data_IF_457844964242
#
_entry.id   IF_457844964242
#
_cell.length_a   1.000
_cell.length_b   1.000
_cell.length_c   1.000
_cell.angle_alpha   90.00
_cell.angle_beta   90.00
_cell.angle_gamma   90.00
#
_symmetry.space_group_name_H-M   'P 1'
#
loop_
_entity.id
_entity.type
_entity.pdbx_description
1 polymer ?
#
# COMPACT_ATOMS: atom_id res chain seq x y z
N UNK A 1 -37.49 -21.12 0.83
CA UNK A 1 -37.22 -20.71 -0.01
C UNK A 1 -36.77 -18.85 0.33
N UNK A 2 -35.70 -18.46 0.61
CA UNK A 2 -35.84 -16.93 1.31
C UNK A 2 -35.49 -16.14 -0.10
N UNK A 3 -36.19 -15.11 -0.54
CA UNK A 3 -35.95 -13.76 -1.40
C UNK A 3 -35.25 -13.32 -0.39
N UNK A 4 -33.82 -13.22 -0.72
CA UNK A 4 -32.48 -11.89 -0.70
C UNK A 4 -33.52 -10.55 -1.24
N UNK A 5 -34.12 -9.58 -0.90
CA UNK A 5 -34.66 -8.52 -1.16
C UNK A 5 -33.15 -8.02 -1.62
N UNK A 6 -33.24 -7.52 -2.93
CA UNK A 6 -31.93 -7.28 -3.70
C UNK A 6 -32.48 -5.46 -3.37
N UNK A 7 -31.21 -5.21 -2.69
CA UNK A 7 -31.02 -3.82 -2.07
C UNK A 7 -30.01 -3.64 -3.55
N UNK A 8 -30.55 -2.21 -4.18
CA UNK A 8 -29.92 -1.92 -5.33
C UNK A 8 -28.82 -1.19 -4.62
N UNK A 9 -27.34 -2.39 -4.54
CA UNK A 9 -25.91 -2.65 -4.27
C UNK A 9 -25.27 -1.75 -5.08
N UNK A 10 -25.08 -0.32 -4.62
CA UNK A 10 -24.26 0.78 -6.30
C UNK A 10 -23.24 -0.40 -6.59
N UNK A 11 -23.10 -0.67 -8.29
CA UNK A 11 -21.49 -1.16 -8.26
C UNK A 11 -20.53 -0.26 -7.64
N UNK A 12 -19.73 -0.30 -7.45
CA UNK A 12 -18.33 -0.21 -6.79
C UNK A 12 -17.11 -0.43 -7.35
N UNK A 13 -16.24 0.32 -7.70
CA UNK A 13 -14.96 -0.41 -8.89
C UNK A 13 -13.66 -0.10 -7.55
N UNK A 14 -13.38 -0.91 -6.85
CA UNK A 14 -12.30 -1.06 -6.04
C UNK A 14 -10.62 -1.38 -7.01
N UNK A 15 -9.35 -0.49 -6.50
CA UNK A 15 -8.69 -0.47 -7.03
C UNK A 15 -7.64 -0.93 -5.63
N UNK A 16 -6.64 -1.64 -6.03
CA UNK A 16 -5.62 -2.30 -5.24
C UNK A 16 -4.68 -1.66 -5.12
N UNK A 17 -3.70 -1.48 -3.93
CA UNK A 17 -2.40 -1.11 -3.90
C UNK A 17 -1.70 -1.69 -3.24
N UNK A 18 -0.80 -2.69 -3.50
CA UNK A 18 0.05 -3.66 -3.00
C UNK A 18 1.20 -2.70 -1.93
N UNK A 19 1.70 -3.79 -0.79
CA UNK A 19 2.80 -3.57 0.12
C UNK A 19 4.52 -3.96 -0.86
N UNK A 20 5.29 -3.35 -0.11
CA UNK A 20 6.90 -3.84 -0.57
C UNK A 20 7.04 -5.42 -0.97
N UNK A 21 7.40 -5.40 -1.64
CA UNK A 21 8.02 -6.68 -2.10
C UNK A 21 6.69 -7.91 -2.84
N UNK A 22 5.22 -7.47 -3.04
CA UNK A 22 4.34 -8.00 -3.38
C UNK A 22 4.01 -7.24 -4.75
N UNK A 23 2.54 -7.92 -5.23
CA UNK A 23 2.40 -7.65 -6.46
C UNK A 23 0.78 -7.21 -6.34
N UNK A 24 -0.21 -7.38 -7.69
CA UNK A 24 -1.63 -6.84 -7.28
C UNK A 24 -2.10 -8.74 -7.38
N UNK A 25 -1.45 -9.82 -7.41
CA UNK A 25 -1.46 -11.07 -7.19
C UNK A 25 -2.39 -11.37 -5.68
N UNK A 26 -1.73 -10.29 -4.24
CA UNK A 26 -1.81 -10.88 -3.03
C UNK A 26 -3.38 -10.29 -2.72
N UNK A 27 -4.05 -9.46 -3.56
CA UNK A 27 -5.39 -9.21 -3.56
C UNK A 27 -6.15 -10.13 -3.87
N UNK A 28 -6.06 -11.31 -4.47
CA UNK A 28 -6.88 -12.42 -5.48
C UNK A 28 -7.87 -13.05 -4.88
N UNK A 29 -7.62 -13.37 -3.56
CA UNK A 29 -9.33 -13.61 -2.61
C UNK A 29 -9.89 -12.25 -2.76
N UNK A 30 -9.39 -11.23 -2.12
CA UNK A 30 -10.31 -10.38 -1.94
C UNK A 30 -10.81 -9.51 -3.37
N UNK A 31 -10.35 -9.86 -4.23
CA UNK A 31 -10.68 -9.24 -5.58
C UNK A 31 -11.90 -10.43 -6.03
N UNK A 32 -11.57 -11.72 -5.99
CA UNK A 32 -12.86 -12.75 -6.32
C UNK A 32 -13.89 -12.32 -5.29
N UNK A 33 -13.72 -12.00 -4.07
CA UNK A 33 -15.18 -11.75 -3.31
C UNK A 33 -15.81 -10.50 -3.60
N UNK A 34 -15.34 -9.82 -3.87
CA UNK A 34 -15.58 -8.33 -4.43
C UNK A 34 -16.57 -8.39 -5.98
N UNK A 35 -16.31 -9.20 -6.79
CA UNK A 35 -16.66 -9.43 -8.13
C UNK A 35 -17.48 -10.20 -8.05
N UNK A 36 -17.38 -11.61 -7.25
CA UNK A 36 -18.70 -12.38 -6.63
C UNK A 36 -19.92 -11.45 -6.22
N UNK A 37 -19.60 -10.35 -5.44
CA UNK A 37 -20.76 -9.65 -4.92
C UNK A 37 -21.03 -8.83 -5.77
N UNK A 38 -20.65 -8.18 -7.17
CA UNK A 38 -21.46 -7.53 -8.44
C UNK A 38 -20.57 -6.14 -8.12
N UNK A 39 -19.00 -5.97 -7.87
CA UNK A 39 -18.31 -5.00 -7.92
C UNK A 39 -17.40 -5.44 -8.51
N UNK A 40 -16.95 -4.30 -8.81
CA UNK A 40 -15.27 -3.88 -10.44
C UNK A 40 -13.90 -4.09 -9.12
N UNK A 41 -12.95 -4.86 -9.51
CA UNK A 41 -11.95 -4.71 -8.77
C UNK A 41 -10.44 -4.95 -9.81
N UNK A 42 -9.36 -4.28 -9.45
CA UNK A 42 -8.43 -4.10 -10.34
C UNK A 42 -6.98 -4.21 -9.40
N UNK A 43 -6.12 -4.72 -9.64
CA UNK A 43 -5.30 -4.81 -8.70
C UNK A 43 -4.36 -4.65 -9.84
N UNK A 44 -3.46 -3.57 -8.98
CA UNK A 44 -2.57 -2.57 -9.89
C UNK A 44 -1.00 -3.34 -9.02
N UNK A 45 0.02 -3.91 -10.43
CA UNK A 45 1.32 -4.38 -10.35
C UNK A 45 2.57 -2.36 -10.42
N UNK A 46 3.02 -2.21 -9.44
CA UNK A 46 3.46 -1.17 -9.37
C UNK A 46 4.76 -1.28 -9.66
N UNK A 47 5.62 -0.08 -10.53
CA UNK A 47 6.48 -0.43 -11.39
C UNK A 47 7.93 -1.46 -10.59
N UNK A 48 7.91 -2.27 -11.36
CA UNK A 48 9.23 -3.81 -10.67
C UNK A 48 8.32 -4.45 -10.11
N UNK A 49 7.12 -4.77 -9.54
CA UNK A 49 6.48 -5.26 -8.76
C UNK A 49 5.60 -6.22 -9.32
N UNK A 50 4.94 -7.47 -8.65
CA UNK A 50 4.60 -8.08 -9.24
C UNK A 50 4.85 -9.01 -10.61
N UNK A 51 4.56 -8.66 -11.71
CA UNK A 51 5.13 -9.66 -13.18
C UNK A 51 5.29 -8.02 -14.20
N UNK A 52 5.51 -6.71 -13.67
CA UNK A 52 6.18 -5.53 -14.25
C UNK A 52 7.13 -6.41 -14.35
N UNK A 53 7.69 -6.16 -15.85
CA UNK A 53 9.19 -6.53 -16.03
C UNK A 53 10.45 -5.69 -15.85
N UNK A 54 10.28 -4.91 -15.18
CA UNK A 54 11.12 -3.53 -14.84
C UNK A 54 11.95 -4.24 -13.61
N UNK A 55 13.03 -4.06 -13.76
CA UNK A 55 14.03 -4.60 -12.44
C UNK A 55 13.62 -3.15 -11.51
N UNK A 56 13.50 -3.82 -10.31
CA UNK A 56 13.02 -3.24 -8.92
C UNK A 56 14.59 -2.07 -8.70
N UNK A 57 15.60 -2.51 -9.00
CA UNK A 57 16.75 -1.78 -8.60
C UNK A 57 17.04 -0.84 -9.53
N UNK A 58 16.15 -0.47 -10.59
CA UNK A 58 16.39 0.65 -11.72
C UNK A 58 14.82 1.83 -11.59
N UNK A 59 14.48 1.66 -10.39
CA UNK A 59 13.02 2.81 -10.01
C UNK A 59 13.80 3.35 -9.37
N UNK A 60 13.49 4.57 -9.80
CA UNK A 60 14.40 6.06 -9.23
C UNK A 60 13.79 6.86 -8.67
N UNK A 61 12.25 6.83 -8.37
CA UNK A 61 11.46 7.78 -7.71
C UNK A 61 9.97 7.16 -6.89
N UNK A 62 9.59 7.77 -6.06
CA UNK A 62 7.66 7.64 -6.41
C UNK A 62 6.97 7.50 -7.41
N UNK A 63 7.15 8.55 -7.87
CA UNK A 63 6.30 8.78 -9.09
C UNK A 63 6.51 8.11 -10.39
N UNK A 64 7.71 7.07 -10.46
CA UNK A 64 8.10 6.36 -11.27
C UNK A 64 7.77 5.16 -10.69
N UNK A 65 7.89 4.53 -9.57
CA UNK A 65 7.28 3.15 -8.81
C UNK A 65 5.75 3.61 -9.07
N UNK A 66 5.10 4.70 -9.26
CA UNK A 66 3.49 4.99 -9.16
C UNK A 66 2.90 4.64 -10.56
N UNK A 67 3.64 4.67 -11.51
CA UNK A 67 3.45 5.07 -12.86
C UNK A 67 1.89 4.27 -13.38
N UNK A 68 2.15 2.85 -12.91
CA UNK A 68 1.09 2.38 -13.32
C UNK A 68 -0.24 2.37 -12.40
N UNK A 69 -0.19 3.31 -11.81
CA UNK A 69 -1.44 3.68 -10.85
C UNK A 69 -1.85 4.79 -11.28
N UNK A 70 -0.99 5.90 -11.38
CA UNK A 70 -1.20 7.09 -12.24
C UNK A 70 -1.93 6.90 -13.36
N UNK A 71 -1.47 5.99 -14.31
CA UNK A 71 -1.76 5.68 -15.75
C UNK A 71 -3.15 5.16 -15.88
N UNK A 72 -3.60 4.33 -14.59
CA UNK A 72 -4.69 3.55 -14.60
C UNK A 72 -5.79 4.81 -14.25
N UNK A 73 -5.40 5.84 -13.36
CA UNK A 73 -6.31 6.73 -12.96
C UNK A 73 -6.28 7.57 -13.55
N UNK A 74 -5.59 8.24 -14.60
CA UNK A 74 -5.48 9.18 -15.62
C UNK A 74 -6.53 8.63 -16.79
N UNK A 75 -6.43 7.15 -17.26
CA UNK A 75 -7.70 6.58 -18.06
C UNK A 75 -8.96 6.83 -18.07
N UNK A 76 -9.04 6.37 -16.60
CA UNK A 76 -10.86 6.99 -15.89
C UNK A 76 -11.41 8.22 -16.70
N UNK A 77 -12.74 7.92 -17.02
CA UNK A 77 -13.94 8.71 -17.63
C UNK A 77 -13.55 9.86 -16.13
N UNK A 78 -14.53 11.16 -16.62
CA UNK A 78 -14.62 11.97 -15.88
C UNK A 78 -15.85 12.40 -14.48
N UNK A 79 -16.40 11.30 -15.01
CA UNK A 79 -17.87 10.66 -14.03
C UNK A 79 -17.51 9.49 -13.53
N UNK A 80 -16.58 8.96 -13.66
CA UNK A 80 -16.52 7.60 -12.44
C UNK A 80 -15.40 8.13 -11.60
N UNK A 81 -15.49 7.63 -10.29
CA UNK A 81 -14.77 7.28 -8.98
C UNK A 81 -14.34 5.74 -8.53
N UNK A 82 -13.11 5.86 -8.44
CA UNK A 82 -13.05 4.31 -7.78
C UNK A 82 -13.07 4.75 -6.38
N UNK A 83 -12.96 3.34 -5.37
CA UNK A 83 -12.19 3.05 -3.93
C UNK A 83 -10.95 2.94 -4.05
N UNK A 84 -9.87 3.59 -3.80
CA UNK A 84 -8.66 2.60 -3.24
C UNK A 84 -8.71 2.12 -2.21
N UNK A 85 -7.78 1.19 -2.29
CA UNK A 85 -7.60 0.34 -1.32
C UNK A 85 -5.86 -0.18 -1.05
N UNK A 86 -5.51 0.20 0.07
CA UNK A 86 -3.74 0.24 0.23
C UNK A 86 -3.15 -0.71 1.24
N UNK A 87 -2.09 -1.72 1.12
CA UNK A 87 -1.36 -2.16 2.34
C UNK A 87 -0.04 -1.66 2.44
N UNK A 88 -0.14 -1.61 3.71
CA UNK A 88 1.69 -1.50 4.12
C UNK A 88 1.98 0.14 3.50
N UNK A 89 3.46 -0.08 2.86
CA UNK A 89 4.21 1.13 2.08
C UNK A 89 3.13 1.34 1.27
N UNK A 90 2.24 1.11 0.60
CA UNK A 90 1.49 0.91 -0.83
C UNK A 90 0.49 1.99 -0.36
N UNK A 91 -0.13 2.11 1.15
CA UNK A 91 -0.76 3.77 1.37
C UNK A 91 0.38 5.07 1.43
N UNK A 92 1.50 5.55 0.91
CA UNK A 92 2.14 6.04 0.32
C UNK A 92 2.04 6.32 -0.96
N UNK A 93 2.32 5.19 -1.40
CA UNK A 93 1.42 5.61 -2.85
C UNK A 93 0.42 6.02 -3.48
N UNK A 94 -0.63 5.32 -2.75
CA UNK A 94 -2.29 5.64 -2.58
C UNK A 94 -2.50 6.95 -2.22
N UNK A 95 -1.75 7.74 -1.20
CA UNK A 95 -1.53 9.45 -0.87
C UNK A 95 -0.80 9.92 -2.04
N UNK A 96 -0.25 9.72 -2.73
CA UNK A 96 0.32 10.63 -3.72
C UNK A 96 -0.34 10.77 -4.75
N UNK A 97 -0.97 9.61 -5.26
CA UNK A 97 -1.94 9.28 -6.21
C UNK A 97 -3.13 10.05 -5.90
N UNK A 98 -3.69 10.36 -4.85
CA UNK A 98 -4.95 11.20 -4.36
C UNK A 98 -4.50 12.60 -4.37
N UNK A 99 -3.41 12.79 -4.20
CA UNK A 99 -2.90 14.03 -4.15
C UNK A 99 -2.89 14.66 -6.49
N UNK A 100 -2.48 13.93 -6.85
CA UNK A 100 -2.93 13.62 -8.00
C UNK A 100 -4.17 14.04 -8.61
N UNK A 101 -4.84 12.68 -8.45
CA UNK A 101 -6.44 12.78 -8.96
C UNK A 101 -7.46 12.58 -8.28
N UNK A 102 -7.54 13.98 -7.13
CA UNK A 102 -8.39 14.17 -6.08
C UNK A 102 -9.86 13.78 -6.26
N UNK A 103 -10.01 14.14 -8.08
CA UNK A 103 -11.72 13.87 -8.33
C UNK A 103 -11.93 12.64 -8.36
N UNK A 104 -10.91 11.64 -9.10
CA UNK A 104 -10.97 10.26 -9.57
C UNK A 104 -11.27 8.88 -7.87
N UNK A 105 -10.93 10.06 -6.85
CA UNK A 105 -11.68 8.97 -5.44
C UNK A 105 -12.52 9.20 -4.90
N UNK A 106 -13.47 8.46 -4.76
CA UNK A 106 -14.47 8.48 -3.49
C UNK A 106 -14.39 7.90 -1.90
N UNK A 107 -13.59 7.41 -2.01
CA UNK A 107 -12.96 6.43 -0.32
C UNK A 107 -11.55 6.08 -0.85
N UNK A 108 -10.88 5.98 0.34
CA UNK A 108 -9.69 5.50 0.60
C UNK A 108 -9.32 4.65 1.71
N UNK A 109 -8.36 3.92 1.77
CA UNK A 109 -8.59 2.75 2.79
C UNK A 109 -7.52 2.19 2.87
N UNK A 110 -6.64 2.50 3.79
CA UNK A 110 -5.79 1.64 4.38
C UNK A 110 -6.11 1.10 5.27
N UNK A 111 -5.32 -0.61 4.87
CA UNK A 111 -5.04 -1.62 5.89
C UNK A 111 -3.59 -1.51 6.24
N UNK A 112 -3.71 -1.48 7.87
CA UNK A 112 -2.08 -1.56 8.34
C UNK A 112 -0.87 -0.68 7.48
N UNK A 113 -1.50 0.38 6.88
CA UNK A 113 -0.81 0.72 5.61
C UNK A 113 -0.57 2.42 6.25
N UNK A 114 1.06 2.98 5.32
CA UNK A 114 1.08 3.82 5.81
C UNK A 114 0.42 5.46 5.16
N UNK A 115 -0.13 5.94 6.33
CA UNK A 115 -1.19 6.72 6.28
C UNK A 115 -0.34 8.33 6.77
N UNK A 116 0.53 8.61 5.75
CA UNK A 116 0.96 10.03 6.23
C UNK A 116 0.38 11.47 5.61
N UNK A 117 0.22 12.13 6.35
CA UNK A 117 -0.49 13.60 5.84
C UNK A 117 0.50 14.30 4.74
N UNK A 118 0.01 14.85 3.61
CA UNK A 118 0.65 15.39 2.92
C UNK A 118 1.37 16.58 3.19
N UNK A 119 2.32 16.91 2.72
CA UNK A 119 2.76 18.66 3.35
C UNK A 119 3.26 18.31 4.97
N UNK A 120 3.51 17.16 5.60
CA UNK A 120 3.80 16.85 7.11
C UNK A 120 5.31 16.39 7.21
N UNK A 121 5.52 17.40 7.93
CA UNK A 121 7.37 16.59 8.30
C UNK A 121 7.01 15.82 9.04
N UNK A 122 7.78 14.45 8.91
CA UNK A 122 8.04 13.14 9.51
C UNK A 122 8.56 13.45 11.22
N UNK A 123 7.74 13.42 12.11
CA UNK A 123 8.22 13.64 13.57
C UNK A 123 9.44 12.60 13.48
N UNK A 124 10.91 13.42 14.62
CA UNK A 124 11.77 12.05 14.66
C UNK A 124 11.79 11.14 15.20
N UNK A 125 10.63 11.05 16.39
CA UNK A 125 10.20 9.94 17.25
C UNK A 125 9.63 9.24 16.22
N UNK A 126 9.30 9.35 15.30
CA UNK A 126 8.49 8.40 14.11
C UNK A 126 9.30 7.99 13.18
N UNK A 127 10.29 8.61 13.03
CA UNK A 127 11.68 7.64 12.31
C UNK A 127 11.70 6.59 12.05
N UNK A 128 11.71 6.30 13.57
CA UNK A 128 11.98 4.73 14.04
C UNK A 128 10.71 3.60 13.22
N UNK A 129 9.04 4.17 13.20
CA UNK A 129 8.69 3.61 12.36
C UNK A 129 9.06 3.32 10.77
N UNK A 130 9.44 4.38 10.51
CA UNK A 130 9.94 4.33 9.02
C UNK A 130 11.04 3.78 8.76
N UNK A 131 11.97 3.52 9.55
CA UNK A 131 13.12 2.77 10.04
C UNK A 131 13.25 1.32 8.97
N UNK A 132 11.70 1.11 8.75
CA UNK A 132 11.14 -0.15 8.84
C UNK A 132 11.01 0.23 6.68
N UNK A 133 10.75 1.17 6.41
CA UNK A 133 10.68 1.20 5.15
C UNK A 133 11.58 2.13 4.45
N UNK A 134 12.46 2.80 5.50
CA UNK A 134 13.61 3.45 4.32
C UNK A 134 14.71 2.99 4.19
N UNK A 135 15.12 2.11 4.38
CA UNK A 135 16.16 1.39 4.26
C UNK A 135 17.22 1.44 5.17
N UNK A 136 17.14 2.66 6.19
CA UNK A 136 18.65 2.76 7.27
C UNK A 136 18.76 1.17 7.96
N UNK A 137 20.22 1.25 7.07
CA UNK A 137 21.02 0.24 7.99
C UNK A 137 21.39 0.45 9.38
N UNK A 138 21.02 -0.47 10.02
CA UNK A 138 21.09 -0.65 11.28
C UNK A 138 20.75 -2.30 11.34
N UNK A 139 21.98 -3.07 12.45
CA UNK A 139 21.96 -4.25 12.95
C UNK A 139 20.98 -5.01 12.91
N UNK A 140 20.25 -4.60 13.53
CA UNK A 140 18.41 -4.89 13.79
C UNK A 140 18.01 -5.49 12.36
N UNK A 141 18.02 -4.05 11.27
CA UNK A 141 17.24 -4.10 10.15
C UNK A 141 18.18 -5.43 9.00
N UNK A 142 19.37 -5.70 8.99
CA UNK A 142 20.55 -6.20 8.22
C UNK A 142 20.00 -7.71 9.06
N UNK A 143 19.34 -7.90 10.24
CA UNK A 143 19.20 -9.18 10.53
C UNK A 143 17.56 -9.60 9.30
N UNK A 144 17.04 -8.63 9.16
CA UNK A 144 15.67 -9.50 8.93
C UNK A 144 15.73 -8.99 7.24
N UNK A 145 16.25 -8.09 6.82
CA UNK A 145 16.21 -7.88 5.25
C UNK A 145 17.90 -8.05 4.50
N UNK A 146 17.69 -8.48 3.64
CA UNK A 146 18.88 -8.48 2.13
C UNK A 146 18.37 -7.06 1.67
N UNK A 147 19.90 -5.86 1.49
CA UNK A 147 20.10 -5.12 0.73
C UNK A 147 20.86 -5.64 -0.92
N UNK A 148 20.17 -4.89 -1.87
CA UNK A 148 20.65 -4.68 -3.09
C UNK A 148 21.56 -3.33 -3.56
N UNK A 149 22.28 -3.51 -3.59
CA UNK A 149 23.12 -1.88 -4.17
C UNK A 149 23.69 -1.69 -5.55
N UNK A 150 22.12 -1.07 -6.70
CA UNK A 150 22.67 -1.72 -7.96
C UNK A 150 23.65 -0.43 -7.87
N UNK A 151 23.60 0.74 -7.66
CA UNK A 151 24.79 2.02 -7.59
C UNK A 151 26.28 2.04 -7.16
N UNK A 152 25.83 0.48 -6.60
CA UNK A 152 27.50 0.87 -5.76
C UNK A 152 27.17 0.57 -4.27
N UNK A 153 28.29 0.28 -3.87
CA UNK A 153 28.26 -0.12 -1.93
C UNK A 153 28.30 1.18 -1.21
N UNK A 154 28.94 2.04 -1.95
CA UNK A 154 28.94 3.25 -0.97
C UNK A 154 27.72 4.40 -0.93
N UNK A 155 26.59 4.16 -2.25
CA UNK A 155 25.32 4.57 -2.17
C UNK A 155 24.19 4.07 -1.29
N UNK A 156 23.05 4.65 -1.14
CA UNK A 156 22.41 3.78 -0.90
C UNK A 156 21.72 2.74 -1.27
N UNK A 157 20.78 1.89 -0.80
CA UNK A 157 20.92 0.50 -1.05
C UNK A 157 19.49 0.71 -2.56
N UNK A 158 19.39 -0.26 -3.69
CA UNK A 158 18.34 0.49 -4.39
C UNK A 158 17.44 -0.92 -4.53
N UNK A 159 17.26 -1.81 -3.41
CA UNK A 159 15.99 -2.53 -3.21
C UNK A 159 16.22 -2.97 -2.16
N UNK A 160 15.40 -3.60 -1.29
CA UNK A 160 15.36 -4.40 -0.27
C UNK A 160 14.50 -5.98 -0.36
N UNK A 161 14.71 -6.66 0.12
CA UNK A 161 14.18 -7.87 0.37
C UNK A 161 13.88 -8.66 1.60
N UNK A 162 13.05 -9.30 1.87
CA UNK A 162 12.65 -10.20 3.55
C UNK A 162 13.34 -11.29 3.26
N UNK A 163 14.34 -11.45 3.99
CA UNK A 163 14.89 -13.10 3.99
C UNK A 163 13.87 -13.80 4.13
N UNK A 164 14.23 -15.06 3.83
CA UNK A 164 13.11 -16.21 3.25
C UNK A 164 12.25 -16.38 4.61
N UNK A 165 13.79 -16.73 5.92
CA UNK A 165 13.31 -17.12 7.40
C UNK A 165 12.51 -16.63 7.98
N UNK A 166 12.50 -15.02 7.52
CA UNK A 166 11.82 -14.15 8.28
C UNK A 166 10.23 -13.99 7.51
N UNK A 167 10.17 -14.63 6.19
CA UNK A 167 8.83 -14.27 5.59
C UNK A 167 7.28 -14.65 6.13
N UNK A 168 7.83 -16.00 6.98
CA UNK A 168 6.19 -16.43 7.79
C UNK A 168 6.14 -15.80 9.16
N UNK A 169 7.14 -15.48 9.28
CA UNK A 169 6.67 -15.12 11.09
C UNK A 169 5.97 -13.37 10.76
N UNK A 170 6.95 -12.66 10.04
CA UNK A 170 6.83 -11.26 9.50
C UNK A 170 5.59 -11.15 8.79
N UNK A 171 5.22 -11.79 7.61
CA UNK A 171 4.34 -11.42 6.54
C UNK A 171 3.12 -12.53 6.43
N UNK A 172 3.20 -13.55 6.65
CA UNK A 172 2.28 -14.76 6.68
C UNK A 172 2.03 -15.46 8.16
N UNK A 173 1.88 -14.78 9.25
CA UNK A 173 2.42 -15.60 10.75
C UNK A 173 0.66 -16.05 10.94
N UNK A 174 -0.60 -15.33 10.35
CA UNK A 174 -1.46 -15.84 10.50
C UNK A 174 -2.14 -16.66 9.07
N UNK A 175 -1.49 -16.35 8.09
CA UNK A 175 -2.08 -16.97 6.69
C UNK A 175 -2.20 -18.73 6.61
N UNK A 176 -2.63 -19.25 5.98
CA UNK A 176 -2.88 -20.63 5.27
C UNK A 176 -1.31 -20.60 4.68
N UNK A 177 -0.42 -21.94 4.80
CA UNK A 177 0.67 -22.56 4.22
C UNK A 177 0.59 -22.40 2.56
N UNK A 178 -0.72 -22.24 2.09
CA UNK A 178 -0.61 -22.61 0.48
C UNK A 178 0.00 -20.99 0.16
N UNK A 179 -0.73 -20.09 0.92
CA UNK A 179 -0.29 -18.32 1.15
C UNK A 179 0.75 -17.58 0.95
N UNK A 180 1.30 -18.64 1.97
CA UNK A 180 3.10 -18.80 2.09
C UNK A 180 3.82 -19.03 1.17
N UNK A 181 3.37 -20.07 0.63
CA UNK A 181 4.07 -21.08 -0.58
C UNK A 181 4.04 -20.00 -1.59
N UNK A 182 3.17 -19.67 -2.04
CA UNK A 182 2.56 -18.96 -3.28
C UNK A 182 3.24 -17.91 -2.95
N UNK A 183 3.38 -16.67 -2.34
CA UNK A 183 4.10 -15.18 -1.44
C UNK A 183 5.83 -15.77 -2.04
N UNK A 184 6.39 -17.07 -1.27
CA UNK A 184 7.56 -17.06 -1.44
C UNK A 184 8.24 -17.69 -3.21
N UNK A 185 7.13 -17.66 -4.19
CA UNK A 185 7.34 -17.83 -5.04
C UNK A 185 7.08 -16.60 -5.93
N UNK A 186 6.77 -15.64 -5.58
CA UNK A 186 6.41 -14.51 -6.44
C UNK A 186 6.54 -13.03 -5.90
N UNK A 187 7.49 -12.85 -4.59
CA UNK A 187 8.16 -12.28 -3.82
C UNK A 187 8.91 -11.71 -4.79
N UNK A 188 9.44 -10.52 -4.83
CA UNK A 188 10.73 -9.78 -5.53
C UNK A 188 11.01 -8.85 -4.47
N UNK A 189 12.32 -8.26 -4.87
CA UNK A 189 12.88 -7.18 -3.78
C UNK A 189 11.91 -5.48 -4.75
N UNK A 190 12.06 -4.89 -3.46
CA UNK A 190 11.51 -3.82 -3.72
C UNK A 190 11.95 -1.78 -3.74
N UNK A 191 11.42 -1.55 -4.59
CA UNK A 191 12.64 -0.21 -4.66
C UNK A 191 12.57 0.55 -3.39
N UNK A 192 14.00 1.05 -2.97
CA UNK A 192 14.18 1.76 -1.77
C UNK A 192 13.70 3.71 -2.23
N UNK A 193 14.05 3.44 -3.16
CA UNK A 193 14.04 5.36 -3.33
C UNK A 193 12.07 5.68 -3.98
N UNK A 194 11.66 4.85 -3.88
CA UNK A 194 10.26 4.93 -3.79
C UNK A 194 9.78 5.05 -2.39
N UNK A 195 10.20 4.50 -1.31
CA UNK A 195 9.48 4.63 -0.09
C UNK A 195 9.84 5.72 0.05
N UNK A 196 11.35 6.79 0.25
CA UNK A 196 12.04 7.63 0.06
C UNK A 196 11.00 8.72 -0.21
N UNK A 197 10.80 8.98 -1.05
CA UNK A 197 9.78 9.96 -2.23
C UNK A 197 7.93 9.84 -1.04
N UNK A 198 7.61 8.83 -0.43
CA UNK A 198 6.85 8.52 0.41
C UNK A 198 6.30 9.71 1.36
N UNK A 199 8.13 9.67 1.84
CA UNK A 199 8.51 10.84 3.28
C UNK A 199 7.91 12.39 2.98
N UNK A 200 8.19 12.48 1.80
CA UNK A 200 8.21 14.11 1.10
C UNK A 200 7.34 14.55 -0.04
N UNK A 201 5.63 13.85 -0.16
CA UNK A 201 4.88 14.16 -0.77
C UNK A 201 3.97 15.33 -0.41
N UNK A 202 4.52 16.53 -1.49
CA UNK A 202 4.11 17.79 -1.36
C UNK A 202 2.10 18.40 -0.66
N UNK A 203 2.37 18.72 0.05
CA UNK A 203 0.98 19.65 0.34
C UNK A 203 -0.10 19.68 -0.38
N UNK A 204 -1.50 18.96 -0.37
CA UNK A 204 -2.51 18.85 -1.03
C UNK A 204 -3.51 18.73 -0.95
N UNK A 205 -4.24 20.44 -0.56
CA UNK A 205 -5.52 20.44 0.51
C UNK A 205 -6.97 19.88 0.00
N UNK A 206 -6.78 19.38 -1.23
CA UNK A 206 -7.97 18.80 -1.73
C UNK A 206 -8.12 17.78 -1.71
N UNK A 207 -6.81 16.81 -0.85
CA UNK A 207 -6.88 15.13 -0.42
C UNK A 207 -7.74 15.29 0.74
N UNK A 208 -7.68 16.39 1.72
CA UNK A 208 -8.42 16.40 2.96
C UNK A 208 -10.27 15.97 3.07
N UNK A 209 -10.16 16.08 1.85
CA UNK A 209 -11.86 15.84 0.82
C UNK A 209 -12.63 14.51 0.39
N UNK A 210 -11.74 13.71 0.36
CA UNK A 210 -11.32 12.24 0.65
C UNK A 210 -11.93 11.87 1.90
N UNK A 211 -13.10 10.91 1.73
CA UNK A 211 -13.24 10.09 3.05
C UNK A 211 -11.95 9.13 3.07
N UNK A 212 -11.70 8.90 4.08
CA UNK A 212 -10.20 8.21 4.83
C UNK A 212 -10.68 6.92 5.82
N UNK A 213 -10.88 5.65 5.65
CA UNK A 213 -10.64 4.81 6.09
C UNK A 213 -9.78 3.95 6.98
N UNK A 214 -9.12 3.54 7.96
CA UNK A 214 -8.25 2.65 8.21
C UNK A 214 -8.86 1.47 9.08
N UNK A 215 -8.11 0.67 8.52
CA UNK A 215 -8.54 -0.91 9.17
C UNK A 215 -7.34 -1.42 9.96
N UNK A 216 -7.10 -1.55 10.93
CA UNK A 216 -6.03 -1.88 11.96
C UNK A 216 -6.26 -3.35 11.76
N UNK A 217 -4.40 -4.18 11.53
CA UNK A 217 -4.54 -5.29 11.92
C UNK A 217 -3.73 -5.60 13.40
N UNK A 218 -4.91 -6.36 14.12
CA UNK A 218 -4.22 -6.64 15.83
C UNK A 218 -2.76 -7.35 15.70
N UNK A 219 -2.97 -8.39 14.77
CA UNK A 219 -1.42 -9.17 15.01
C UNK A 219 -0.37 -9.58 14.27
N UNK A 220 -0.13 -8.02 13.90
CA UNK A 220 0.99 -7.61 12.56
C UNK A 220 1.98 -7.67 13.43
N UNK A 221 2.80 -9.00 12.89
CA UNK A 221 4.30 -9.12 13.32
C UNK A 221 5.38 -8.20 12.76
N UNK A 222 5.40 -7.27 11.60
CA UNK A 222 5.88 -6.11 11.13
C UNK A 222 5.39 -4.67 11.16
N UNK A 223 4.29 -4.62 10.84
CA UNK A 223 3.95 -3.44 11.10
C UNK A 223 2.79 -3.22 12.69
N UNK A 224 3.34 -3.25 13.43
CA UNK A 224 2.90 -3.72 14.82
C UNK A 224 2.16 -2.81 15.53
N UNK A 225 0.42 -3.25 16.10
CA UNK A 225 -0.23 -2.49 16.25
C UNK A 225 -0.23 -1.02 17.03
N UNK A 226 0.79 -0.63 17.56
CA UNK A 226 0.96 0.37 18.54
C UNK A 226 1.55 1.36 17.09
N UNK A 227 2.10 0.79 16.39
CA UNK A 227 3.10 1.64 15.15
C UNK A 227 2.02 2.28 14.30
N UNK A 228 1.11 1.60 14.51
CA UNK A 228 -0.27 1.94 13.30
C UNK A 228 -1.29 2.77 13.87
N UNK A 229 -1.44 2.71 15.13
CA UNK A 229 -2.05 3.78 16.40
C UNK A 229 -1.63 5.39 15.92
N UNK A 230 0.30 5.10 15.74
CA UNK A 230 0.70 6.52 15.31
C UNK A 230 0.37 6.87 13.95
N UNK A 231 0.02 6.47 13.01
CA UNK A 231 -0.49 7.18 11.73
C UNK A 231 -2.01 7.40 11.76
N UNK A 232 -2.57 6.57 12.50
CA UNK A 232 -3.93 7.53 13.00
C UNK A 232 -3.97 9.00 13.72
N UNK A 233 -2.76 8.82 14.75
CA UNK A 233 -2.71 10.39 15.65
C UNK A 233 -1.70 11.24 14.55
N UNK A 234 -1.33 11.18 13.26
CA UNK A 234 -0.75 12.15 12.30
C UNK A 234 -1.38 12.58 11.41
N UNK A 235 -2.28 11.92 11.18
CA UNK A 235 -3.91 12.06 10.13
C UNK A 235 -5.20 11.30 10.17
N UNK A 236 -5.73 11.67 11.45
CA UNK A 236 -7.10 11.41 11.78
C UNK A 236 -7.84 10.98 10.17
N UNK A 237 -8.54 10.05 10.47
CA UNK A 237 -9.84 9.75 9.57
C UNK A 237 -11.26 10.70 9.65
N UNK A 238 -11.87 11.22 8.34
CA UNK A 238 -12.84 11.56 8.56
C UNK A 238 -13.82 10.70 9.32
N UNK A 239 -14.71 10.44 10.20
CA UNK A 239 -15.87 9.75 10.66
C UNK A 239 -17.10 10.31 9.25
N UNK A 240 -17.12 8.18 9.08
CA UNK A 240 -18.38 8.21 7.79
C UNK A 240 -19.29 8.35 8.88
N UNK A 241 -20.07 9.16 8.08
CA UNK A 241 -21.33 9.35 8.12
C UNK A 241 -22.07 8.07 8.66
N UNK A 242 -22.64 8.06 9.56
CA UNK A 242 -23.12 6.76 10.43
C UNK A 242 -24.48 6.46 9.14
N UNK A 243 -24.18 5.03 9.40
CA UNK A 243 -25.37 4.60 8.61
C UNK A 243 -26.14 3.84 9.70
N UNK A 244 -26.92 5.30 10.23
CA UNK A 244 -27.88 5.42 10.84
C UNK A 244 -28.92 5.05 10.24
N UNK A 245 -29.75 3.27 9.79
CA UNK A 245 -30.85 3.03 9.28
C UNK A 245 -31.26 1.66 9.91
#
# INVERSE_FOLDING_TARGET
>A
MRRRLKMSEREHHFVFVHGAGHGGWCWYKLANSLRENGHKATCIDLKGAGVNSTDPNTVSSLDDYDEPLYAFLSQLPNDQKVILVSHSVGGGSMTAAMCLFPSKVSLAVYVAAAMVKPGSLIPDNLKNVMKICSGLIEKETEKIWDFTFGNGPQNLPTSIMMKPEYVRDKFYNESPMEDYTLATTLLRPAPVMAFVGIMDIPAAPETEKIPRVYVKTGKDHLFEPHLQDSMLSLWACSDLPSSRK
#
